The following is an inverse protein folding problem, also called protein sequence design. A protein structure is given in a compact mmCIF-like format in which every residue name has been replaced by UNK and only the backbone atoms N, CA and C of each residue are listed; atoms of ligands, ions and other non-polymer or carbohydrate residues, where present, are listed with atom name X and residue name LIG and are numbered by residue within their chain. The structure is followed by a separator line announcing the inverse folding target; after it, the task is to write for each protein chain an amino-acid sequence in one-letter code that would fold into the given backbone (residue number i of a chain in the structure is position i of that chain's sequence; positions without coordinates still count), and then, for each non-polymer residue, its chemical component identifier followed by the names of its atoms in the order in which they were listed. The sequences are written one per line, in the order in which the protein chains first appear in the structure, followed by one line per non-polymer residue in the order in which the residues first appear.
data_IF_890325838241
#
_entry.id   IF_890325838241
#
_cell.length_a   1.000
_cell.length_b   1.000
_cell.length_c   1.000
_cell.angle_alpha   90.00
_cell.angle_beta   90.00
_cell.angle_gamma   90.00
#
_symmetry.space_group_name_H-M   'P 1'
#
loop_
_entity.id
_entity.type
_entity.pdbx_description
1 polymer ?
#
# COMPACT_ATOMS: atom_id res chain seq x y z
N UNK A 1 0.79 1.58 -5.58
CA UNK A 1 0.83 0.34 -5.34
C UNK A 1 1.34 0.48 -3.38
N UNK A 2 2.68 0.52 -3.07
CA UNK A 2 3.19 0.63 -2.12
C UNK A 2 2.68 1.45 -1.10
N UNK A 3 2.35 2.55 -1.45
CA UNK A 3 2.11 3.60 -0.46
C UNK A 3 0.54 3.68 -0.09
N UNK A 4 -0.68 2.75 -0.94
CA UNK A 4 -1.60 2.34 -0.54
C UNK A 4 -1.61 1.85 0.47
N UNK A 5 -0.99 0.72 0.89
CA UNK A 5 -0.85 -0.22 1.89
C UNK A 5 -0.62 0.90 2.71
N UNK A 6 0.83 1.07 2.94
CA UNK A 6 1.47 1.62 4.11
C UNK A 6 0.17 2.68 4.74
N UNK A 7 -0.27 3.33 4.35
CA UNK A 7 -1.08 4.38 4.25
C UNK A 7 -2.50 3.68 4.83
N UNK A 8 -2.87 2.48 4.86
CA UNK A 8 -4.10 1.95 5.43
C UNK A 8 -3.01 0.64 6.36
N UNK A 9 -1.96 0.31 6.45
CA UNK A 9 -1.45 -0.67 7.47
C UNK A 9 -1.03 -0.16 8.36
N UNK A 10 0.54 0.48 8.36
CA UNK A 10 1.48 1.09 9.10
C UNK A 10 1.06 1.28 10.32
N UNK A 11 -0.58 2.30 10.41
CA UNK A 11 -0.73 3.26 11.74
C UNK A 11 -2.26 2.98 11.80
N UNK A 12 -2.86 2.83 11.01
CA UNK A 12 -4.70 2.09 11.25
C UNK A 12 -4.69 0.99 11.31
N UNK A 13 -3.55 0.00 11.07
CA UNK A 13 -3.74 -1.21 10.65
C UNK A 13 -5.33 -2.26 10.15
N UNK A 14 -5.82 -1.76 8.96
CA UNK A 14 -6.83 -1.34 8.51
C UNK A 14 -6.37 -1.54 6.41
N UNK A 15 -5.32 -2.75 7.13
CA UNK A 15 -4.62 -3.14 5.59
C UNK A 15 -6.23 -3.87 4.85
N UNK A 16 -5.95 -4.11 3.05
CA UNK A 16 -7.20 -5.11 2.82
C UNK A 16 -8.22 -4.03 2.22
N UNK A 17 -9.14 -4.78 1.87
CA UNK A 17 -10.30 -3.72 1.58
C UNK A 17 -10.91 -2.86 1.90
N UNK A 18 -10.63 -1.84 0.94
CA UNK A 18 -11.19 -0.43 1.44
C UNK A 18 -12.33 0.23 1.23
N UNK A 19 -12.46 0.49 3.09
CA UNK A 19 -14.07 1.10 3.35
C UNK A 19 -13.59 2.84 3.52
N UNK A 20 -14.33 3.44 2.69
CA UNK A 20 -14.33 5.11 2.79
C UNK A 20 -14.45 5.42 4.04
N UNK A 21 -15.56 5.42 4.75
CA UNK A 21 -16.13 5.60 5.93
C UNK A 21 -14.95 5.74 7.03
N UNK A 22 -14.51 4.34 7.16
CA UNK A 22 -14.15 3.78 8.23
C UNK A 22 -12.31 4.39 7.95
N UNK A 23 -11.99 4.69 7.03
CA UNK A 23 -10.87 5.40 6.38
C UNK A 23 -10.85 6.79 6.57
N UNK A 24 -11.49 7.51 5.94
CA UNK A 24 -11.92 8.58 6.86
C UNK A 24 -11.59 9.16 8.19
N UNK A 25 -12.87 8.71 8.98
CA UNK A 25 -13.00 8.15 10.35
C UNK A 25 -11.52 7.88 10.96
N UNK A 26 -10.66 7.03 10.59
CA UNK A 26 -9.64 6.45 11.32
C UNK A 26 -8.72 7.91 10.91
N UNK A 27 -8.60 8.69 9.55
CA UNK A 27 -7.57 9.50 9.18
C UNK A 27 -7.91 10.93 9.39
N UNK A 28 -9.41 11.37 10.00
CA UNK A 28 -9.63 12.74 10.94
C UNK A 28 -9.28 12.36 12.11
N UNK A 29 -9.41 11.10 13.00
CA UNK A 29 -9.18 11.30 14.38
C UNK A 29 -7.87 11.29 14.82
N UNK A 30 -6.78 10.83 13.79
CA UNK A 30 -5.16 11.02 13.39
C UNK A 30 -4.82 11.90 13.41
N UNK A 31 -5.05 12.72 12.32
CA UNK A 31 -4.78 14.20 12.01
C UNK A 31 -5.72 15.42 12.72
N UNK A 32 -6.28 14.94 13.89
CA UNK A 32 -6.84 16.12 14.89
C UNK A 32 -5.93 15.50 16.21
N UNK A 33 -5.25 14.74 16.42
CA UNK A 33 -4.30 14.60 17.43
C UNK A 33 -3.45 15.06 17.51
N UNK A 34 -3.23 15.99 18.45
CA UNK A 34 -1.72 16.72 19.00
C UNK A 34 -0.59 16.37 18.49
N UNK A 35 0.43 16.78 17.94
CA UNK A 35 1.56 16.12 17.78
C UNK A 35 2.27 15.81 19.09
N UNK A 36 2.38 16.14 20.35
CA UNK A 36 2.65 15.89 21.49
C UNK A 36 2.24 14.50 22.19
N UNK A 37 0.95 14.06 22.02
CA UNK A 37 0.43 12.70 21.93
C UNK A 37 0.73 11.60 21.12
N UNK A 38 0.36 12.26 19.93
CA UNK A 38 1.18 11.20 18.74
C UNK A 38 2.61 10.83 18.81
N UNK A 39 3.07 11.55 19.58
CA UNK A 39 4.64 11.05 19.94
C UNK A 39 4.91 9.89 21.14
N UNK A 40 3.83 10.86 22.25
CA UNK A 40 4.03 9.43 23.02
C UNK A 40 3.57 8.61 23.12
N UNK A 41 2.52 8.22 22.34
CA UNK A 41 1.66 7.65 22.06
C UNK A 41 2.85 6.14 20.78
N UNK A 42 3.26 7.16 20.44
CA UNK A 42 4.35 6.07 19.47
C UNK A 42 5.62 5.84 20.25
N UNK A 43 5.95 6.49 21.57
CA UNK A 43 7.17 6.53 22.14
C UNK A 43 6.68 5.11 23.17
N UNK A 44 5.39 4.71 23.63
CA UNK A 44 4.95 3.60 23.87
C UNK A 44 5.07 2.42 23.61
N UNK A 45 5.11 2.10 22.30
CA UNK A 45 5.00 0.84 21.46
C UNK A 45 3.26 1.39 20.82
N UNK A 46 2.41 2.06 20.44
CA UNK A 46 1.25 2.38 20.02
C UNK A 46 1.33 2.06 18.57
N UNK A 47 2.37 2.41 18.07
CA UNK A 47 2.46 1.96 16.30
C UNK A 47 3.28 1.30 16.16
N UNK A 48 3.21 -0.50 16.12
CA UNK A 48 4.66 -1.00 16.06
C UNK A 48 5.29 -1.04 14.22
N UNK A 49 4.33 -0.78 13.47
CA UNK A 49 4.62 -0.93 12.22
C UNK A 49 5.37 0.64 11.07
N UNK A 50 4.80 1.20 12.31
CA UNK A 50 5.39 3.03 11.61
C UNK A 50 6.48 3.03 12.30
N UNK A 51 7.01 4.01 11.39
CA UNK A 51 8.49 4.40 11.08
C UNK A 51 8.22 6.13 12.14
N UNK A 52 9.13 6.35 12.76
CA UNK A 52 8.76 7.89 12.86
C UNK A 52 8.80 9.00 11.34
N UNK A 53 8.82 8.80 10.61
CA UNK A 53 8.86 9.48 9.40
C UNK A 53 7.27 9.21 8.68
N UNK A 54 7.01 7.51 8.83
CA UNK A 54 5.70 7.33 8.82
C UNK A 54 4.48 8.36 9.71
N UNK A 55 4.80 8.22 10.78
CA UNK A 55 3.74 8.78 11.64
C UNK A 55 3.44 10.31 11.55
N UNK A 56 4.86 11.31 10.84
CA UNK A 56 5.17 12.51 11.20
C UNK A 56 3.92 12.62 9.48
N UNK A 57 4.36 12.09 8.43
CA UNK A 57 3.66 12.12 7.12
C UNK A 57 2.20 11.90 7.10
N UNK A 58 1.82 10.83 7.93
CA UNK A 58 0.58 9.97 7.36
C UNK A 58 -0.72 10.66 7.65
N UNK A 59 -0.79 12.11 7.78
CA UNK A 59 -2.12 12.85 7.79
C UNK A 59 -1.48 13.57 6.60
N UNK A 60 -0.87 14.27 5.90
CA UNK A 60 -0.74 14.46 4.09
C UNK A 60 -1.01 13.25 3.36
N UNK A 61 -0.49 12.19 4.08
CA UNK A 61 -0.67 10.43 2.66
C UNK A 61 -1.75 9.99 2.77
N UNK A 62 -2.58 10.03 3.73
CA UNK A 62 -3.75 9.87 4.18
C UNK A 62 -4.71 11.06 3.00
N UNK A 63 -4.63 12.47 3.40
CA UNK A 63 -5.09 13.37 2.35
C UNK A 63 -4.98 13.06 1.14
N UNK A 64 -3.37 12.82 0.80
CA UNK A 64 -3.60 12.93 -0.71
C UNK A 64 -4.13 10.78 -1.39
N UNK A 65 -4.01 9.98 -0.35
CA UNK A 65 -4.66 8.52 -1.20
C UNK A 65 -6.20 9.13 -1.09
N UNK A 66 -6.82 9.70 -0.20
CA UNK A 66 -7.97 10.16 -0.48
C UNK A 66 -8.35 11.03 -1.88
N UNK A 67 -7.66 11.92 -2.16
CA UNK A 67 -7.75 12.48 -2.92
C UNK A 67 -7.17 11.84 -4.64
N UNK A 68 -6.63 10.82 -4.61
CA UNK A 68 -5.81 10.19 -5.61
C UNK A 68 -7.14 9.55 -6.04
N UNK A 69 -7.44 8.49 -4.97
CA UNK A 69 -8.36 7.45 -5.28
C UNK A 69 -10.02 8.28 -5.72
N UNK A 70 -10.68 9.27 -4.97
CA UNK A 70 -11.84 9.61 -5.16
C UNK A 70 -11.60 10.68 -6.27
N UNK A 71 -10.87 11.83 -6.45
CA UNK A 71 -10.76 12.75 -7.29
C UNK A 71 -10.00 12.48 -8.58
N UNK A 72 -8.32 11.95 -8.37
CA UNK A 72 -7.90 11.71 -9.44
C UNK A 72 -8.30 10.52 -10.19
N UNK A 73 -8.49 9.60 -10.07
CA UNK A 73 -8.75 8.29 -10.68
C UNK A 73 -10.37 8.32 -11.41
N UNK A 74 -11.25 9.18 -11.12
CA UNK A 74 -12.21 9.08 -11.88
C UNK A 74 -12.64 9.05 -13.29
N UNK A 75 -12.61 8.51 -14.26
CA UNK A 75 -14.08 7.33 -13.52
C UNK A 75 -13.17 6.37 -13.73
N UNK A 76 -12.11 5.93 -13.81
CA UNK A 76 -11.65 4.16 -14.07
C UNK A 76 -11.21 3.64 -12.46
N UNK A 77 -11.49 3.45 -12.03
CA UNK A 77 -11.58 2.95 -10.54
C UNK A 77 -13.02 3.15 -9.62
N UNK A 78 -13.36 2.11 -9.49
CA UNK A 78 -14.69 2.24 -8.26
C UNK A 78 -13.89 1.78 -6.76
N UNK A 79 -13.80 3.10 -6.28
CA UNK A 79 -13.18 2.86 -5.04
C UNK A 79 -13.39 1.78 -3.97
N UNK A 80 -14.93 1.49 -4.50
CA UNK A 80 -15.46 0.66 -3.39
C UNK A 80 -14.61 -0.73 -3.47
N UNK A 81 -14.21 -1.25 -4.76
CA UNK A 81 -13.51 -2.06 -5.13
C UNK A 81 -11.92 -2.23 -4.73
N UNK A 82 -11.44 -1.23 -4.56
CA UNK A 82 -10.23 -1.11 -3.71
C UNK A 82 -10.01 -1.74 -3.41
N UNK A 83 -8.57 -2.98 -3.15
CA UNK A 83 -7.81 -3.45 -1.66
C UNK A 83 -6.33 -3.30 -1.74
N UNK A 84 -6.06 -2.65 -0.81
CA UNK A 84 -4.80 -2.25 -0.70
C UNK A 84 -3.97 -3.49 0.24
N UNK A 85 -2.66 -4.03 -0.72
CA UNK A 85 -2.13 -5.52 -0.25
C UNK A 85 -0.51 -5.09 -0.20
N UNK A 86 -0.01 -5.78 0.29
CA UNK A 86 1.80 -5.69 0.30
C UNK A 86 1.98 -7.13 -0.74
N UNK A 87 1.27 -8.17 -0.14
CA UNK A 87 1.67 -9.75 -0.40
C UNK A 87 0.43 -10.56 -1.25
N UNK A 88 0.53 -10.96 -2.06
CA UNK A 88 -0.40 -11.98 -3.03
C UNK A 88 0.19 -13.13 -3.20
N UNK A 89 -0.45 -14.25 -2.92
CA UNK A 89 -0.20 -15.74 -3.08
C UNK A 89 1.37 -15.77 -3.02
N UNK A 90 1.44 -15.48 -1.23
CA UNK A 90 3.01 -15.48 -0.62
C UNK A 90 3.91 -14.80 -1.46
N UNK A 91 3.93 -13.77 -2.79
CA UNK A 91 4.92 -13.05 -2.92
C UNK A 91 4.99 -11.40 -2.68
N UNK A 92 5.99 -10.69 -2.56
CA UNK A 92 5.37 -9.39 -2.50
C UNK A 92 4.87 -8.50 -4.11
N UNK A 93 3.83 -7.54 -3.61
CA UNK A 93 3.00 -7.10 -4.46
C UNK A 93 4.27 -6.10 -4.99
N UNK A 94 5.18 -6.39 -5.95
CA UNK A 94 6.14 -5.07 -6.82
C UNK A 94 6.04 -5.58 -8.52
N UNK A 95 6.16 -4.06 -8.97
CA UNK A 95 6.43 -3.81 -10.43
C UNK A 95 7.88 -5.06 -10.91
N UNK A 96 8.87 -5.20 -9.90
CA UNK A 96 10.05 -5.51 -9.99
C UNK A 96 10.40 -6.75 -10.54
N UNK A 97 9.21 -8.12 -9.32
CA UNK A 97 8.87 -9.10 -10.11
C UNK A 97 8.29 -9.36 -11.16
N UNK A 98 7.45 -8.53 -11.93
CA UNK A 98 6.75 -8.58 -12.66
C UNK A 98 7.97 -7.95 -14.09
N UNK A 99 8.88 -7.01 -13.75
CA UNK A 99 9.79 -6.79 -14.19
C UNK A 99 10.63 -8.40 -14.69
N UNK A 100 11.21 -8.70 -13.71
CA UNK A 100 12.39 -9.90 -13.61
C UNK A 100 11.55 -10.80 -14.44
N UNK A 101 10.25 -11.66 -14.26
CA UNK A 101 9.87 -12.08 -14.96
C UNK A 101 9.13 -12.21 -16.65
N UNK A 102 9.57 -10.94 -17.14
CA UNK A 102 9.13 -10.18 -18.45
C UNK A 102 10.50 -10.64 -19.26
N UNK A 103 11.59 -10.26 -18.43
CA UNK A 103 12.75 -10.17 -18.82
C UNK A 103 13.44 -11.43 -18.34
N UNK A 104 13.29 -12.40 -17.69
CA UNK A 104 14.12 -13.53 -17.26
C UNK A 104 13.10 -14.67 -18.71
N UNK A 105 11.55 -14.32 -18.50
CA UNK A 105 11.25 -15.57 -19.49
C UNK A 105 11.76 -15.16 -21.14
N UNK A 106 11.97 -13.94 -21.63
CA UNK A 106 12.28 -13.33 -22.85
C UNK A 106 13.94 -14.48 -23.08
N UNK A 107 14.56 -14.64 -21.82
CA UNK A 107 16.17 -15.08 -21.90
C UNK A 107 15.48 -16.74 -21.89
N UNK A 108 15.26 -17.14 -20.94
CA UNK A 108 15.01 -18.45 -20.69
C UNK A 108 14.30 -19.27 -21.94
N UNK A 109 13.35 -18.69 -22.60
CA UNK A 109 12.61 -19.27 -23.84
C UNK A 109 13.66 -19.12 -25.31
N UNK A 110 14.60 -18.56 -24.87
CA UNK A 110 15.89 -18.14 -25.85
C UNK A 110 17.13 -18.87 -25.58
N UNK A 111 17.15 -19.53 -23.76
CA UNK A 111 18.30 -20.24 -23.76
C UNK A 111 17.85 -21.70 -23.77
N UNK A 112 16.20 -22.18 -23.66
CA UNK A 112 16.38 -23.70 -23.80
C UNK A 112 16.31 -24.20 -25.52
N UNK A 113 16.76 -25.26 -25.59
CA UNK A 113 16.73 -26.15 -27.23
C UNK A 113 15.37 -26.37 -26.80
N UNK A 114 14.68 -26.05 -28.09
CA UNK A 114 13.82 -26.65 -28.94
C UNK A 114 14.05 -28.51 -28.42
N UNK A 115 13.33 -29.14 -27.41
CA UNK A 115 13.59 -30.51 -27.63
C UNK A 115 12.53 -30.90 -28.44
N UNK A 116 13.79 -31.46 -29.57
CA UNK A 116 13.39 -31.76 -30.55
C UNK A 116 13.04 -33.08 -30.26
N UNK A 117 11.52 -33.88 -30.11
CA UNK A 117 11.18 -35.28 -29.91
C UNK A 117 11.21 -35.87 -31.35
N UNK A 118 12.21 -36.37 -31.16
CA UNK A 118 12.21 -37.80 -32.18
C UNK A 118 11.95 -39.00 -31.36
#
# INVERSE_FOLDING_TARGET
MSEFWYTTDDVFNDGGPYQLDIFLQKSRQYCSTDWALLSQRYSRGGYPKASPTRLRLQCFKSAWMHAVLHSGYKPVVNPEHFVSASVVGGLPVQWTLGAVMFFADASVCNASPRSSSL
#
